data_IF_028482903796
#
_entry.id   IF_028482903796
#
_cell.length_a   1.000
_cell.length_b   1.000
_cell.length_c   1.000
_cell.angle_alpha   90.00
_cell.angle_beta   90.00
_cell.angle_gamma   90.00
#
_symmetry.space_group_name_H-M   'P 1'
#
loop_
_entity.id
_entity.type
_entity.pdbx_description
1 polymer ?
#
# COMPACT_ATOMS: atom_id res chain seq x y z
N UNK A 1 9.37 12.24 -1.97
CA UNK A 1 10.03 13.45 -1.90
C UNK A 1 10.18 14.21 -2.54
N UNK A 2 9.50 15.24 -2.93
CA UNK A 2 9.68 16.27 -3.78
C UNK A 2 11.27 16.88 -3.61
N UNK A 3 12.11 16.88 -5.16
CA UNK A 3 13.23 16.87 -5.12
C UNK A 3 14.08 18.99 -4.40
N UNK A 4 14.99 18.98 -4.35
CA UNK A 4 14.71 20.09 -3.37
C UNK A 4 14.01 20.49 -2.32
N UNK A 5 13.31 19.67 -1.67
CA UNK A 5 12.81 19.70 -0.46
C UNK A 5 13.84 20.52 1.09
N UNK A 6 13.77 21.64 1.53
CA UNK A 6 14.68 22.06 2.71
C UNK A 6 14.25 21.20 3.87
N UNK A 7 13.26 20.60 3.97
CA UNK A 7 12.76 19.43 5.11
C UNK A 7 13.61 17.98 5.16
N UNK A 8 14.65 17.72 3.88
CA UNK A 8 14.61 16.57 4.10
C UNK A 8 14.94 15.70 5.19
N UNK A 9 15.63 16.17 6.44
CA UNK A 9 16.13 15.65 7.18
C UNK A 9 15.08 15.09 8.07
N UNK A 10 14.08 16.01 8.34
CA UNK A 10 12.94 15.79 8.99
C UNK A 10 11.95 14.95 8.59
N UNK A 11 11.49 15.26 7.13
CA UNK A 11 11.13 13.68 6.09
C UNK A 11 11.62 12.75 6.23
N UNK A 12 13.00 12.30 6.54
CA UNK A 12 13.39 11.04 5.93
C UNK A 12 13.31 10.41 7.76
N UNK A 13 13.55 11.24 9.11
CA UNK A 13 12.99 10.76 10.40
C UNK A 13 11.26 10.61 10.25
N UNK A 14 10.47 11.09 9.74
CA UNK A 14 8.81 10.74 10.18
C UNK A 14 8.67 9.72 8.71
N UNK A 15 9.43 9.35 8.03
CA UNK A 15 9.54 8.15 6.67
C UNK A 15 9.97 6.85 7.81
N UNK A 16 10.58 6.74 8.54
CA UNK A 16 11.46 5.83 9.28
C UNK A 16 10.78 5.64 10.19
N UNK A 17 9.87 6.79 10.99
CA UNK A 17 8.66 6.24 11.86
C UNK A 17 7.62 5.89 11.23
N UNK A 18 6.75 6.20 10.26
CA UNK A 18 5.72 5.91 9.96
C UNK A 18 5.80 4.58 9.32
N UNK A 19 6.96 4.17 8.77
CA UNK A 19 7.44 2.85 8.48
C UNK A 19 7.59 1.60 9.56
N UNK A 20 7.67 2.12 10.82
CA UNK A 20 7.54 1.47 11.72
C UNK A 20 6.38 0.51 12.24
N UNK A 21 7.01 -0.67 12.64
CA UNK A 21 5.99 -1.83 12.45
C UNK A 21 4.73 -1.25 14.09
N UNK A 22 5.46 -0.55 14.67
CA UNK A 22 3.65 -0.13 15.94
C UNK A 22 2.92 1.71 14.87
N UNK A 23 3.41 2.03 14.45
CA UNK A 23 3.18 3.14 13.27
C UNK A 23 2.51 2.47 12.41
N UNK A 24 2.67 1.32 11.74
CA UNK A 24 1.36 0.72 10.89
C UNK A 24 0.50 -0.42 11.39
N UNK A 25 1.03 -1.39 12.70
CA UNK A 25 -0.02 -1.63 13.58
C UNK A 25 -1.43 -0.34 13.45
N UNK A 26 -0.96 0.64 14.21
CA UNK A 26 -2.05 1.68 15.25
C UNK A 26 -2.57 1.61 13.52
N UNK A 27 -1.94 2.43 12.54
CA UNK A 27 -2.36 2.40 11.39
C UNK A 27 -3.88 1.86 10.57
N UNK A 28 -3.42 0.44 10.87
CA UNK A 28 -3.82 -0.89 10.15
C UNK A 28 -5.21 -1.02 11.06
N UNK A 29 -5.14 -0.57 12.18
CA UNK A 29 -6.78 -0.69 13.32
C UNK A 29 -7.39 0.67 12.77
N UNK A 30 -7.37 1.11 12.27
CA UNK A 30 -8.23 2.58 11.77
C UNK A 30 -8.70 2.12 10.36
N UNK A 31 -8.16 1.49 9.47
CA UNK A 31 -8.80 1.18 8.19
C UNK A 31 -8.46 0.32 7.24
N UNK A 32 -8.83 -0.77 6.91
CA UNK A 32 -8.88 -2.22 6.52
C UNK A 32 -7.52 -1.80 5.58
N UNK A 33 -6.59 -1.48 5.68
CA UNK A 33 -5.20 -1.32 4.96
C UNK A 33 -4.41 -2.10 5.62
N UNK A 34 -3.73 -2.76 5.01
CA UNK A 34 -2.66 -3.61 5.21
C UNK A 34 -1.28 -3.16 5.66
N UNK A 35 -0.03 -2.97 6.45
CA UNK A 35 1.05 -3.06 6.72
C UNK A 35 1.64 -3.00 5.48
N UNK A 36 2.85 -2.73 4.92
CA UNK A 36 4.11 -3.01 4.24
C UNK A 36 4.97 -3.57 4.85
N UNK A 37 5.31 -3.54 6.41
CA UNK A 37 5.80 -3.90 7.26
C UNK A 37 5.78 -5.15 7.68
N UNK A 38 5.81 -6.31 7.50
CA UNK A 38 4.86 -7.56 8.05
C UNK A 38 4.71 -8.01 9.24
N UNK A 39 6.04 -7.21 9.96
CA UNK A 39 6.28 -7.18 11.79
C UNK A 39 4.32 -6.68 12.48
N UNK A 40 4.32 -5.52 11.99
CA UNK A 40 3.49 -5.30 12.20
C UNK A 40 1.59 -6.18 12.45
N UNK A 41 1.56 -7.29 11.20
CA UNK A 41 0.69 -8.01 11.72
C UNK A 41 0.85 -8.74 13.29
N UNK A 42 1.77 -9.36 13.56
CA UNK A 42 1.69 -9.64 15.01
C UNK A 42 1.63 -9.10 15.76
N UNK A 43 1.21 -7.53 15.97
CA UNK A 43 0.86 -6.76 16.99
C UNK A 43 -0.80 -6.23 16.43
N UNK A 44 -1.27 -7.13 15.61
CA UNK A 44 -3.25 -7.03 15.94
C UNK A 44 -4.06 -8.02 16.19
N UNK A 45 -5.18 -7.81 16.44
CA UNK A 45 -6.15 -9.11 16.80
C UNK A 45 -6.49 -9.31 15.86
N UNK A 46 -6.98 -10.83 16.08
CA UNK A 46 -7.76 -11.58 14.72
C UNK A 46 -9.05 -10.83 13.76
N UNK A 47 -9.55 -9.96 15.06
CA UNK A 47 -10.87 -9.07 13.92
C UNK A 47 -10.03 -8.17 13.14
N UNK A 48 -9.22 -7.39 13.26
CA UNK A 48 -8.33 -6.72 12.65
C UNK A 48 -7.56 -7.49 10.88
N UNK A 49 -7.08 -8.42 11.54
CA UNK A 49 -6.33 -9.41 10.62
C UNK A 49 -7.00 -9.82 9.43
N UNK A 50 -8.63 -10.35 10.08
CA UNK A 50 -9.54 -10.98 9.40
C UNK A 50 -10.07 -10.07 7.93
N UNK A 51 -9.91 -8.73 8.00
CA UNK A 51 -10.18 -7.72 7.60
C UNK A 51 -9.05 -7.38 6.77
N UNK A 52 -7.80 -7.33 6.66
CA UNK A 52 -6.94 -6.65 5.71
C UNK A 52 -6.72 -7.18 4.45
N UNK A 53 -6.63 -6.90 3.15
CA UNK A 53 -6.22 -7.52 2.03
C UNK A 53 -4.71 -8.42 2.33
N UNK A 54 -4.11 -7.79 3.01
CA UNK A 54 -2.48 -8.67 3.52
C UNK A 54 -2.48 -9.59 4.32
N UNK A 55 -3.46 -10.23 4.78
CA UNK A 55 -3.58 -11.33 5.99
C UNK A 55 -3.01 -12.32 5.54
N UNK A 56 -2.58 -13.31 5.88
CA UNK A 56 -2.23 -14.94 5.06
C UNK A 56 -2.89 -15.16 4.61
N UNK A 57 -4.59 -15.16 4.76
CA UNK A 57 -5.89 -16.10 4.30
C UNK A 57 -5.99 -14.91 3.23
N UNK A 58 -6.30 -13.93 3.22
CA UNK A 58 -6.96 -12.91 2.22
C UNK A 58 -5.79 -13.25 0.29
N UNK A 59 -4.55 -13.24 1.07
CA UNK A 59 -3.75 -13.21 0.00
C UNK A 59 -3.11 -14.33 -0.51
N UNK A 60 -3.93 -15.58 0.18
CA UNK A 60 -3.66 -16.47 -0.73
C UNK A 60 -4.73 -16.72 -2.18
N UNK A 61 -5.76 -15.85 -2.23
CA UNK A 61 -6.21 -15.66 -3.17
C UNK A 61 -6.84 -14.14 -4.37
N UNK A 62 -5.87 -13.61 -3.73
CA UNK A 62 -5.55 -12.10 -4.06
C UNK A 62 -4.71 -11.98 -5.33
N UNK A 63 -5.18 -11.33 -6.23
CA UNK A 63 -3.96 -11.12 -7.47
C UNK A 63 -3.34 -10.37 -7.14
N UNK A 64 -1.86 -10.35 -6.94
CA UNK A 64 -1.14 -9.50 -6.94
C UNK A 64 -0.57 -8.43 -7.90
N UNK A 65 -0.85 -7.05 -7.86
CA UNK A 65 -0.97 -5.74 -8.77
C UNK A 65 0.64 -5.93 -9.34
N UNK A 66 0.78 -6.51 -10.41
CA UNK A 66 2.35 -6.54 -11.32
C UNK A 66 2.42 -4.92 -11.67
N UNK A 67 3.25 -4.66 -11.11
CA UNK A 67 4.10 -3.27 -11.42
C UNK A 67 4.40 -3.20 -12.71
N UNK A 68 5.78 -4.48 -13.32
CA UNK A 68 5.94 -3.90 -14.36
C UNK A 68 5.16 -3.91 -15.72
N UNK A 69 4.02 -4.86 -15.45
CA UNK A 69 2.82 -5.05 -16.19
C UNK A 69 2.27 -3.39 -16.99
N UNK A 70 2.25 -3.11 -15.60
CA UNK A 70 1.02 -1.62 -15.78
C UNK A 70 2.44 -0.41 -16.18
N UNK A 71 3.48 -0.45 -15.90
CA UNK A 71 4.70 0.55 -16.47
C UNK A 71 4.74 0.34 -17.87
N UNK A 72 4.58 -0.70 -18.73
CA UNK A 72 4.65 -0.77 -19.91
C UNK A 72 3.20 -0.91 -20.69
N UNK A 73 2.29 -1.59 -20.12
CA UNK A 73 1.04 -1.35 -20.70
C UNK A 73 -0.61 -0.47 -20.66
N UNK A 74 0.13 0.34 -19.30
CA UNK A 74 -0.56 1.41 -18.32
C UNK A 74 -1.23 2.53 -19.62
N UNK A 75 -0.78 2.89 -20.34
CA UNK A 75 -0.86 4.12 -21.33
C UNK A 75 -1.73 3.63 -22.45
N UNK A 76 -1.25 2.83 -22.94
CA UNK A 76 -2.12 1.90 -24.00
C UNK A 76 -3.34 1.03 -23.44
N UNK A 77 -3.38 0.98 -22.63
CA UNK A 77 -4.69 0.35 -22.14
C UNK A 77 -5.64 1.35 -21.40
N UNK A 78 -5.26 2.60 -20.84
CA UNK A 78 -6.03 3.88 -20.67
C UNK A 78 -6.75 4.76 -21.85
N UNK A 79 -5.90 4.89 -22.67
CA UNK A 79 -6.37 5.18 -24.29
C UNK A 79 -7.30 4.28 -24.34
N UNK A 80 -7.15 3.32 -24.78
CA UNK A 80 -8.62 2.04 -25.44
C UNK A 80 -9.73 2.03 -24.08
N UNK A 81 -9.53 2.52 -22.64
CA UNK A 81 -10.66 2.52 -21.64
C UNK A 81 -10.86 4.00 -22.07
N UNK A 82 -10.56 4.89 -22.13
CA UNK A 82 -11.06 5.99 -22.12
C UNK A 82 -11.70 5.87 -23.66
N UNK A 83 -11.46 5.55 -24.58
CA UNK A 83 -12.34 5.48 -26.04
C UNK A 83 -13.30 4.90 -25.82
N UNK A 84 -13.47 4.17 -24.83
CA UNK A 84 -14.92 2.88 -24.62
C UNK A 84 -15.86 4.06 -23.80
N UNK A 85 -15.28 4.41 -22.69
CA UNK A 85 -16.39 5.17 -21.88
C UNK A 85 -16.57 6.49 -22.34
N UNK A 86 -16.06 6.79 -23.71
CA UNK A 86 -16.90 8.21 -24.23
C UNK A 86 -18.04 7.71 -25.52
N UNK A 87 -17.89 6.51 -24.92
CA UNK A 87 -19.18 5.84 -26.66
C UNK A 87 -20.83 5.76 -25.79
#
# INVERSE_FOLDING_TARGET
MPKGTPNKDAALKFIALASSADAQAEYAKNIAYGPTNTKALAKLDAKVLDNLPTSASNAKTALQFNVSFWADQGEALEKRFAAWAAQ
#
